data_IF_341686406968
#
_entry.id   IF_341686406968
#
_cell.length_a   1.000
_cell.length_b   1.000
_cell.length_c   1.000
_cell.angle_alpha   90.00
_cell.angle_beta   90.00
_cell.angle_gamma   90.00
#
_symmetry.space_group_name_H-M   'P 1'
#
loop_
_entity.id
_entity.type
_entity.pdbx_description
1 polymer ?
#
# COMPACT_ATOMS: atom_id res chain seq x y z
N UNK A 1 4.96 13.70 48.96
CA UNK A 1 5.08 12.16 47.37
C UNK A 1 3.53 12.19 46.25
N UNK A 2 2.65 12.24 47.11
CA UNK A 2 1.29 12.02 46.42
C UNK A 2 0.98 12.80 45.01
N UNK A 3 1.89 13.99 45.04
CA UNK A 3 1.89 14.83 44.04
C UNK A 3 2.92 14.60 42.77
N UNK A 4 4.13 13.63 43.61
CA UNK A 4 4.92 13.58 42.84
C UNK A 4 4.74 12.17 41.71
N UNK A 5 4.02 11.50 42.57
CA UNK A 5 3.22 10.13 42.26
C UNK A 5 2.31 10.53 40.99
N UNK A 6 1.22 11.29 40.99
CA UNK A 6 0.59 11.31 39.59
C UNK A 6 1.38 12.23 38.69
N UNK A 7 2.37 13.17 39.08
CA UNK A 7 3.34 13.73 37.87
C UNK A 7 4.11 12.84 37.22
N UNK A 8 4.45 11.80 37.65
CA UNK A 8 5.52 10.25 37.21
C UNK A 8 4.40 9.51 36.67
N UNK A 9 3.12 9.05 37.36
CA UNK A 9 1.54 8.42 35.85
C UNK A 9 1.34 9.51 35.05
N UNK A 10 1.25 10.45 35.01
CA UNK A 10 0.94 11.47 33.83
C UNK A 10 2.13 11.57 33.36
N UNK A 11 2.99 11.29 33.34
CA UNK A 11 4.43 11.31 32.54
C UNK A 11 4.51 9.76 31.66
N UNK A 12 4.60 8.89 32.38
CA UNK A 12 4.29 7.38 32.09
C UNK A 12 3.14 7.15 30.97
N UNK A 13 1.96 7.38 31.05
CA UNK A 13 0.76 7.42 30.54
C UNK A 13 1.10 8.01 28.66
N UNK A 14 1.42 9.62 28.78
CA UNK A 14 1.78 10.09 27.67
C UNK A 14 2.92 9.62 27.17
N UNK A 15 4.42 9.34 27.31
CA UNK A 15 5.12 8.32 26.20
C UNK A 15 4.41 6.85 25.98
N UNK A 16 3.36 6.13 26.38
CA UNK A 16 2.37 5.03 25.73
C UNK A 16 1.93 5.57 24.66
N UNK A 17 1.15 6.89 24.82
CA UNK A 17 0.32 7.48 23.56
C UNK A 17 0.97 7.18 22.37
N UNK A 18 2.66 8.34 22.47
CA UNK A 18 3.37 8.27 20.99
C UNK A 18 3.78 6.95 20.63
N UNK A 19 3.73 5.63 21.64
CA UNK A 19 4.96 4.41 20.99
C UNK A 19 3.59 3.37 20.76
N UNK A 20 2.34 3.88 21.08
CA UNK A 20 1.17 2.97 20.51
C UNK A 20 1.09 3.66 19.07
N UNK A 21 1.11 4.78 18.74
CA UNK A 21 0.85 5.24 17.30
C UNK A 21 1.43 4.93 16.56
N UNK A 22 2.87 4.78 17.30
CA UNK A 22 4.52 4.31 16.08
C UNK A 22 4.49 3.19 15.77
N UNK A 23 3.95 2.31 16.60
CA UNK A 23 3.51 1.15 16.64
C UNK A 23 2.69 0.54 15.50
N UNK A 24 1.19 1.37 15.37
CA UNK A 24 0.36 1.23 14.23
C UNK A 24 0.72 1.50 13.67
N UNK A 25 1.40 2.71 12.64
CA UNK A 25 1.88 3.13 11.81
C UNK A 25 2.85 2.22 11.18
N UNK A 26 3.54 1.71 11.97
CA UNK A 26 4.41 0.32 11.49
C UNK A 26 3.99 -0.61 10.75
N UNK A 27 2.67 -1.09 11.91
CA UNK A 27 1.91 -2.41 10.89
C UNK A 27 1.23 -1.81 10.07
N UNK A 28 0.82 -0.70 9.74
CA UNK A 28 -0.11 -0.40 8.57
C UNK A 28 0.97 -0.54 7.41
N UNK A 29 2.39 0.16 7.27
CA UNK A 29 2.92 -0.18 6.57
C UNK A 29 3.81 -1.49 5.58
N UNK A 30 3.59 -2.21 6.88
CA UNK A 30 4.21 -3.62 6.29
C UNK A 30 2.81 -4.33 6.23
N UNK A 31 1.52 -3.71 6.49
CA UNK A 31 0.39 -4.50 5.71
C UNK A 31 0.25 -3.97 4.54
N UNK A 32 0.66 -2.56 3.99
CA UNK A 32 0.73 -2.20 3.05
C UNK A 32 1.77 -3.30 1.80
N UNK A 33 2.83 -3.35 2.23
CA UNK A 33 3.87 -4.17 1.69
C UNK A 33 3.32 -5.61 1.37
N UNK A 34 2.45 -6.46 2.09
CA UNK A 34 2.04 -7.42 2.17
C UNK A 34 0.99 -7.91 1.50
N UNK A 35 -0.37 -6.56 1.39
CA UNK A 35 -1.37 -6.45 0.25
C UNK A 35 -0.69 -7.08 -1.41
N UNK A 36 0.56 -6.97 -1.41
CA UNK A 36 0.52 -6.72 -3.17
C UNK A 36 1.10 -5.91 -3.94
N UNK A 37 0.37 -4.02 -3.12
CA UNK A 37 0.15 -2.82 -4.08
C UNK A 37 1.60 -2.74 -4.27
N UNK A 38 2.71 -3.03 -4.08
CA UNK A 38 4.30 -3.21 -4.48
C UNK A 38 4.21 -3.34 -5.48
N UNK A 39 4.26 -5.09 -5.78
CA UNK A 39 3.87 -6.04 -6.86
C UNK A 39 3.46 -4.88 -7.85
N UNK A 40 2.59 -4.55 -8.07
CA UNK A 40 1.60 -4.10 -8.81
C UNK A 40 1.76 -2.32 -9.50
N UNK A 41 2.57 -2.07 -8.24
CA UNK A 41 3.92 -0.45 -8.67
C UNK A 41 4.91 -1.23 -9.05
N UNK A 42 5.72 -2.30 -9.10
CA UNK A 42 6.74 -3.00 -10.13
C UNK A 42 6.25 -3.13 -11.07
N UNK A 43 4.80 -3.80 -11.42
CA UNK A 43 4.83 -3.82 -12.92
C UNK A 43 4.58 -2.53 -13.65
N UNK A 44 3.84 -1.31 -13.00
CA UNK A 44 3.75 -0.44 -13.67
C UNK A 44 5.11 0.46 -14.25
N UNK A 45 5.98 0.24 -13.03
CA UNK A 45 6.99 0.62 -13.23
C UNK A 45 7.65 0.31 -14.29
N UNK A 46 8.01 -1.20 -14.18
CA UNK A 46 8.82 -1.78 -15.55
C UNK A 46 7.98 -1.61 -16.95
N UNK A 47 6.86 -1.22 -17.37
CA UNK A 47 6.25 -0.63 -18.51
C UNK A 47 6.23 0.72 -18.46
N UNK A 48 6.48 1.26 -17.82
CA UNK A 48 6.70 3.49 -18.33
C UNK A 48 8.51 3.33 -18.22
N UNK A 49 9.01 2.73 -17.32
CA UNK A 49 10.64 2.45 -17.42
C UNK A 49 10.91 2.12 -18.89
N UNK A 50 10.66 0.52 -19.14
CA UNK A 50 10.89 1.08 -20.66
C UNK A 50 10.52 1.56 -21.71
N UNK A 51 9.79 2.61 -21.65
CA UNK A 51 9.42 4.05 -22.40
C UNK A 51 11.02 4.73 -22.33
N UNK A 52 11.11 5.09 -21.34
CA UNK A 52 12.55 5.90 -21.11
C UNK A 52 13.79 5.26 -21.81
N UNK A 53 14.52 7.11 -22.26
CA UNK A 53 15.62 6.46 -22.78
C UNK A 53 17.05 6.05 -22.24
N UNK A 54 17.38 5.23 -22.06
CA UNK A 54 18.77 4.58 -20.69
C UNK A 54 19.29 5.25 -20.10
N UNK A 55 20.20 6.42 -20.61
CA UNK A 55 20.55 8.06 -19.89
C UNK A 55 19.92 8.33 -19.16
N UNK A 56 18.53 8.17 -18.99
CA UNK A 56 17.63 9.10 -18.48
C UNK A 56 16.85 7.99 -17.09
N UNK A 57 16.84 6.85 -17.28
CA UNK A 57 16.00 6.06 -16.30
C UNK A 57 16.65 6.43 -15.31
N UNK A 58 17.91 6.62 -14.91
CA UNK A 58 18.24 6.84 -13.35
C UNK A 58 17.47 7.77 -12.66
N UNK A 59 17.50 9.05 -13.34
CA UNK A 59 17.13 10.36 -12.46
C UNK A 59 15.76 9.94 -12.77
N UNK A 60 14.27 9.60 -14.31
CA UNK A 60 13.32 9.08 -14.02
C UNK A 60 12.78 8.01 -12.83
N UNK A 61 14.15 7.04 -12.49
CA UNK A 61 13.40 5.83 -11.60
C UNK A 61 13.31 6.78 -10.24
N UNK A 62 14.29 7.54 -9.86
CA UNK A 62 14.30 8.31 -8.79
C UNK A 62 13.16 9.06 -8.40
N UNK A 63 12.76 10.33 -9.49
CA UNK A 63 11.74 10.52 -9.63
C UNK A 63 10.10 9.65 -9.13
N UNK A 64 10.13 8.98 -9.70
CA UNK A 64 8.70 7.89 -10.02
C UNK A 64 8.95 7.91 -8.12
N UNK A 65 10.03 6.93 -7.83
CA UNK A 65 10.16 6.71 -6.33
C UNK A 65 9.42 7.83 -5.58
N UNK A 66 9.82 8.70 -5.51
CA UNK A 66 9.63 10.54 -4.75
C UNK A 66 8.28 10.77 -5.34
N UNK A 67 7.48 10.36 -6.30
CA UNK A 67 6.40 9.87 -6.96
C UNK A 67 5.10 9.07 -6.09
N UNK A 68 5.48 8.32 -5.36
CA UNK A 68 4.82 7.42 -4.63
C UNK A 68 4.44 7.79 -2.97
N UNK A 69 5.32 8.69 -2.81
CA UNK A 69 5.40 9.07 -0.93
C UNK A 69 4.07 9.91 -1.04
N UNK A 70 3.26 10.54 -1.59
CA UNK A 70 1.78 10.58 -1.17
C UNK A 70 0.69 9.87 -1.33
N UNK A 71 0.87 8.67 -2.32
CA UNK A 71 0.05 7.86 -2.47
C UNK A 71 0.38 6.81 -1.37
N UNK A 72 1.86 6.43 -0.95
CA UNK A 72 2.30 5.69 0.30
C UNK A 72 0.98 6.26 1.64
N UNK A 73 1.45 7.38 1.98
CA UNK A 73 0.74 7.99 2.76
C UNK A 73 -0.94 7.63 2.83
N UNK A 74 -1.48 8.01 1.87
CA UNK A 74 -2.99 8.39 1.63
C UNK A 74 -3.41 6.90 2.28
N UNK A 75 -2.42 5.84 1.55
CA UNK A 75 -2.98 4.89 1.93
C UNK A 75 -3.01 4.63 3.35
N UNK A 76 -2.13 4.69 4.01
CA UNK A 76 -0.99 4.67 5.32
C UNK A 76 -2.50 5.36 6.28
N UNK A 77 -2.96 6.36 5.81
CA UNK A 77 -4.20 7.56 6.25
C UNK A 77 -5.31 6.79 6.51
N UNK A 78 -5.61 6.30 5.28
CA UNK A 78 -6.78 5.41 5.05
C UNK A 78 -7.09 4.46 6.21
N UNK A 79 -5.95 3.20 6.15
CA UNK A 79 -5.97 2.31 6.66
C UNK A 79 -6.17 2.90 8.67
N UNK A 80 -5.56 3.70 9.16
CA UNK A 80 -5.48 4.47 10.40
C UNK A 80 -6.83 5.04 10.99
N UNK A 81 -7.91 5.53 9.76
CA UNK A 81 -9.08 5.98 10.00
C UNK A 81 -10.13 5.07 9.70
N UNK A 82 -9.77 3.97 9.24
CA UNK A 82 -11.34 3.00 9.16
C UNK A 82 -10.59 1.73 9.52
N UNK A 83 -9.49 1.46 10.08
CA UNK A 83 -9.24 0.14 11.05
C UNK A 83 -8.72 0.23 12.34
N UNK A 84 -9.36 -0.82 13.34
CA UNK A 84 -7.96 -0.74 14.31
C UNK A 84 -7.04 -1.20 13.98
N UNK A 85 -5.62 -1.05 15.29
CA UNK A 85 -4.37 -1.65 15.06
C UNK A 85 -4.65 -3.36 15.33
N UNK A 86 -5.69 -3.64 16.18
CA UNK A 86 -5.77 -4.99 16.61
C UNK A 86 -6.45 -5.80 15.12
N UNK A 87 -7.28 -4.95 13.94
CA UNK A 87 -7.49 -5.66 12.62
C UNK A 87 -6.40 -5.58 11.95
N UNK A 88 -5.44 -4.51 11.73
CA UNK A 88 -4.63 -4.08 10.92
C UNK A 88 -3.97 -5.36 11.63
N UNK A 89 -3.24 -5.95 12.39
CA UNK A 89 -2.25 -7.08 13.03
C UNK A 89 -3.57 -8.46 12.82
N UNK A 90 -4.25 -8.49 12.23
CA UNK A 90 -5.22 -9.57 12.31
C UNK A 90 -4.90 -10.27 10.47
N UNK A 91 -4.92 -8.66 10.17
CA UNK A 91 -4.61 -9.13 8.61
C UNK A 91 -3.74 -9.63 7.94
N UNK A 92 -2.72 -9.01 8.75
CA UNK A 92 -0.82 -9.02 9.05
C UNK A 92 -0.56 -10.66 8.92
N UNK A 93 -1.31 -11.29 10.20
CA UNK A 93 -1.39 -12.44 9.98
C UNK A 93 -2.06 -13.59 9.11
N UNK A 94 -3.22 -12.90 8.74
CA UNK A 94 -3.06 -13.63 7.94
C UNK A 94 -2.62 -13.77 6.18
N UNK A 95 -1.73 -12.66 6.30
CA UNK A 95 -0.75 -12.66 5.37
C UNK A 95 0.64 -13.34 5.20
N UNK A 96 1.13 -13.17 6.58
CA UNK A 96 1.66 -14.45 7.00
C UNK A 96 1.48 -16.10 6.77
N UNK A 97 0.76 -16.26 6.74
CA UNK A 97 0.42 -17.44 6.35
C UNK A 97 0.84 -18.42 4.68
N UNK A 98 0.82 -19.76 4.43
CA UNK A 98 1.23 -20.08 3.57
C UNK A 98 0.59 -19.42 2.52
N UNK A 99 -1.02 -19.89 2.69
CA UNK A 99 -2.40 -18.74 1.52
C UNK A 99 -1.37 -17.55 1.23
N UNK A 100 -1.58 -16.77 2.65
CA UNK A 100 -1.68 -15.05 2.21
C UNK A 100 -0.12 -14.98 1.56
N UNK A 101 0.94 -15.56 1.87
CA UNK A 101 1.80 -15.08 1.12
C UNK A 101 2.19 -15.88 -0.29
N UNK A 102 1.22 -16.92 -0.51
CA UNK A 102 1.12 -17.69 -2.08
C UNK A 102 -0.15 -16.06 -3.02
N UNK A 103 -0.39 -15.08 -2.16
CA UNK A 103 -1.64 -14.45 -2.75
C UNK A 103 -0.77 -13.03 -3.16
N UNK A 104 0.40 -12.79 -1.81
CA UNK A 104 1.41 -11.67 -2.34
C UNK A 104 2.15 -11.99 -2.81
N UNK A 105 2.86 -12.74 -3.41
CA UNK A 105 4.41 -13.61 -4.06
C UNK A 105 3.48 -13.38 -6.00
N UNK A 106 1.90 -13.98 -5.85
CA UNK A 106 1.12 -13.77 -6.91
C UNK A 106 0.67 -12.67 -7.87
N UNK A 107 0.41 -11.89 -6.60
CA UNK A 107 0.32 -10.72 -7.28
C UNK A 107 0.47 -9.60 -8.80
N UNK A 108 1.26 -9.65 -9.02
CA UNK A 108 2.06 -9.08 -9.78
C UNK A 108 1.94 -10.22 -11.03
N UNK A 109 2.14 -11.41 -10.79
CA UNK A 109 1.82 -12.24 -12.11
C UNK A 109 0.38 -12.44 -12.50
N UNK A 110 -0.47 -12.26 -11.61
CA UNK A 110 -2.09 -12.74 -11.88
C UNK A 110 -2.14 -10.91 -12.37
N UNK A 111 -1.47 -9.65 -12.34
CA UNK A 111 -2.08 -8.60 -12.72
C UNK A 111 -1.35 -8.60 -14.01
N UNK A 112 0.02 -9.17 -14.75
CA UNK A 112 0.25 -9.40 -15.84
C UNK A 112 -0.49 -10.83 -16.65
N UNK A 113 -0.86 -11.61 -16.24
CA UNK A 113 -1.54 -12.42 -16.83
C UNK A 113 -3.12 -11.61 -17.32
N UNK A 114 -3.81 -10.92 -16.57
CA UNK A 114 -4.89 -10.35 -16.72
C UNK A 114 -4.76 -9.29 -17.64
N UNK A 115 -3.32 -8.62 -18.22
CA UNK A 115 -3.74 -7.81 -18.54
C UNK A 115 -4.36 -7.59 -19.79
N UNK A 116 -3.96 -8.50 -20.90
CA UNK A 116 -4.38 -8.59 -22.13
C UNK A 116 -5.53 -8.39 -21.85
N UNK A 117 -6.53 -9.44 -21.20
CA UNK A 117 -7.90 -9.68 -21.34
C UNK A 117 -8.63 -8.05 -20.12
N UNK A 118 -8.29 -7.26 -19.73
CA UNK A 118 -8.51 -5.96 -19.53
C UNK A 118 -8.74 -5.15 -20.62
N UNK A 119 -7.46 -5.15 -21.10
CA UNK A 119 -7.08 -4.04 -22.59
C UNK A 119 -8.53 -4.84 -23.40
N UNK A 120 -8.41 -5.97 -23.62
CA UNK A 120 -9.80 -6.09 -24.47
C UNK A 120 -11.40 -5.71 -24.07
N UNK A 121 -11.30 -6.39 -22.64
CA UNK A 121 -12.82 -5.83 -21.89
C UNK A 121 -13.12 -4.39 -22.24
N UNK A 122 -11.69 -3.67 -21.86
CA UNK A 122 -11.77 -1.94 -22.22
C UNK A 122 -12.19 -1.51 -22.88
N UNK A 123 -11.64 -1.93 -24.59
CA UNK A 123 -12.17 -1.74 -25.98
C UNK A 123 -13.52 -2.10 -26.02
N UNK A 124 -13.98 -3.41 -25.65
CA UNK A 124 -15.84 -3.26 -25.24
C UNK A 124 -16.18 -2.77 -25.08
N UNK A 125 -15.88 -2.16 -23.54
CA UNK A 125 -16.30 -1.43 -23.52
C UNK A 125 -16.92 0.18 -23.77
N UNK A 126 -15.78 0.56 -24.25
CA UNK A 126 -15.94 1.69 -25.08
C UNK A 126 -16.76 1.78 -26.16
N UNK A 127 -17.23 0.84 -26.92
CA UNK A 127 -17.98 0.43 -27.66
C UNK A 127 -19.55 0.24 -27.22
N UNK A 128 -19.58 -0.55 -26.33
CA UNK A 128 -20.72 -0.39 -25.48
C UNK A 128 -21.25 0.83 -25.25
N UNK A 129 -20.40 2.24 -24.02
CA UNK A 129 -20.54 3.44 -23.80
C UNK A 129 -21.08 4.16 -25.36
N UNK A 130 -20.48 3.77 -26.37
CA UNK A 130 -21.06 4.98 -27.40
C UNK A 130 -22.11 4.10 -27.82
N UNK A 131 -22.86 3.00 -27.87
CA UNK A 131 -23.76 2.40 -28.32
C UNK A 131 -25.23 3.12 -27.36
N UNK A 132 -24.93 3.29 -25.61
CA UNK A 132 -25.95 4.19 -25.11
C UNK A 132 -25.64 5.49 -25.01
N UNK A 133 -24.87 6.13 -25.90
CA UNK A 133 -24.55 7.43 -25.58
C UNK A 133 -25.25 8.16 -26.59
N UNK A 134 -25.83 7.83 -27.63
CA UNK A 134 -26.53 7.60 -28.85
C UNK A 134 -28.15 7.79 -28.00
#
# INVERSE_FOLDING_TARGET
>A
MKKLLLIFVFALTANLVSAQDDAFRNDVKKLIEMTGSTSQIDVAKKQVVGMIPAEKQKEFLKEFDESLKPVFKNMEDFYIENYTHQEVKEIIKFYETPVGKKVTANAGALTEASLQSIQEWSMSLQSMIMKYAQ
#
